data_IF_256494866183
#
_entry.id   IF_256494866183
#
_cell.length_a   1.000
_cell.length_b   1.000
_cell.length_c   1.000
_cell.angle_alpha   90.00
_cell.angle_beta   90.00
_cell.angle_gamma   90.00
#
_symmetry.space_group_name_H-M   'P 1'
#
loop_
_entity.id
_entity.type
_entity.pdbx_description
1 polymer ?
#
# COMPACT_ATOMS: atom_id res chain seq x y z
N UNK A 1 -4.17 4.31 -2.97
CA UNK A 1 -4.68 3.84 -4.53
C UNK A 1 -4.45 2.56 -4.71
N UNK A 2 -5.03 1.54 -5.29
CA UNK A 2 -4.68 0.11 -6.07
C UNK A 2 -3.64 -0.02 -6.15
N UNK A 3 -3.12 -1.56 -6.61
CA UNK A 3 -2.11 -2.03 -7.01
C UNK A 3 -1.33 -1.90 -8.21
N UNK A 4 -1.48 -0.23 -8.34
CA UNK A 4 -0.81 0.01 -9.19
C UNK A 4 -1.43 0.22 -10.95
N UNK A 5 -2.63 0.60 -10.79
CA UNK A 5 -3.39 0.62 -11.77
C UNK A 5 -4.11 1.61 -11.53
N UNK A 6 -4.18 2.42 -13.08
CA UNK A 6 -5.20 3.56 -12.37
C UNK A 6 -6.49 3.21 -12.98
N UNK A 7 -7.09 2.12 -13.18
CA UNK A 7 -8.20 1.54 -13.42
C UNK A 7 -8.63 0.72 -11.97
N UNK A 8 -8.04 0.80 -11.06
CA UNK A 8 -8.23 -0.03 -10.10
C UNK A 8 -8.38 1.22 -8.81
N UNK A 9 -8.19 2.60 -9.00
CA UNK A 9 -8.37 3.75 -8.09
C UNK A 9 -9.94 3.23 -8.15
N UNK A 10 -10.04 4.02 -6.75
CA UNK A 10 -11.06 4.19 -6.23
C UNK A 10 -11.47 5.64 -7.10
N UNK A 11 -12.98 6.01 -7.16
CA UNK A 11 -13.40 7.10 -7.63
C UNK A 11 -13.34 8.54 -6.52
N UNK A 12 -13.33 8.23 -5.56
CA UNK A 12 -13.05 9.07 -4.15
C UNK A 12 -11.54 9.21 -4.20
N UNK A 13 -10.35 8.35 -4.61
CA UNK A 13 -8.96 8.63 -4.48
C UNK A 13 -8.55 9.13 -5.66
N UNK A 14 -9.07 9.22 -7.08
CA UNK A 14 -9.01 9.65 -8.25
C UNK A 14 -9.28 11.50 -8.18
N UNK A 15 -10.65 11.57 -7.78
CA UNK A 15 -10.92 12.71 -7.24
C UNK A 15 -9.94 13.53 -6.02
N UNK A 16 -9.42 13.00 -5.18
CA UNK A 16 -8.39 13.46 -4.34
C UNK A 16 -7.26 13.75 -5.08
N UNK A 17 -7.09 13.05 -5.71
CA UNK A 17 -5.92 13.24 -6.48
C UNK A 17 -5.75 14.64 -7.49
N UNK A 18 -6.59 14.59 -8.35
CA UNK A 18 -7.16 15.28 -9.50
C UNK A 18 -7.32 16.82 -8.95
N UNK A 19 -7.61 16.95 -7.39
CA UNK A 19 -8.16 18.47 -6.23
C UNK A 19 -6.26 18.77 -6.06
N UNK A 20 -5.75 17.82 -5.99
CA UNK A 20 -4.37 18.11 -5.13
C UNK A 20 -3.52 19.43 -5.94
N UNK A 21 -3.02 20.42 -4.83
CA UNK A 21 -1.94 21.07 -5.60
C UNK A 21 -0.80 20.39 -5.75
N UNK A 22 -0.67 19.83 -4.26
CA UNK A 22 0.85 18.77 -4.58
C UNK A 22 0.37 17.45 -4.20
N UNK A 23 0.95 16.52 -4.93
CA UNK A 23 0.90 15.20 -4.72
C UNK A 23 2.76 14.26 -3.99
N UNK A 24 2.30 13.15 -3.14
CA UNK A 24 3.47 12.77 -2.39
C UNK A 24 3.62 11.75 -2.60
N UNK A 25 4.57 10.37 -3.27
CA UNK A 25 4.75 9.60 -3.09
C UNK A 25 5.64 8.72 -3.74
N UNK A 26 5.60 7.08 -3.58
CA UNK A 26 6.75 6.91 -3.91
C UNK A 26 6.88 7.25 -5.52
N UNK A 27 8.33 6.98 -6.33
CA UNK A 27 8.38 7.41 -7.63
C UNK A 27 7.38 6.39 -8.50
N UNK A 28 7.19 5.16 -8.55
CA UNK A 28 6.45 4.08 -9.22
C UNK A 28 5.01 4.77 -9.03
N UNK A 29 4.63 5.09 -8.10
CA UNK A 29 3.12 5.28 -7.82
C UNK A 29 2.72 7.02 -8.20
N UNK A 30 3.48 7.75 -7.93
CA UNK A 30 3.51 9.26 -9.14
C UNK A 30 3.15 8.67 -10.60
N UNK A 31 4.07 8.38 -10.85
CA UNK A 31 3.83 7.53 -12.30
C UNK A 31 3.01 6.98 -12.54
N UNK A 32 2.40 6.24 -11.56
CA UNK A 32 0.75 5.21 -11.70
C UNK A 32 -0.36 6.14 -11.91
N UNK A 33 -0.27 7.29 -10.79
CA UNK A 33 -1.02 8.36 -11.32
C UNK A 33 -1.18 9.57 -11.97
N UNK A 34 0.12 9.70 -12.55
CA UNK A 34 0.07 10.86 -13.68
C UNK A 34 -0.84 11.56 -14.40
N UNK A 35 -2.02 10.33 -14.85
CA UNK A 35 -2.78 10.66 -15.51
C UNK A 35 -4.00 11.51 -15.01
N UNK A 36 -4.01 11.34 -13.59
CA UNK A 36 -4.89 12.31 -12.90
C UNK A 36 -4.57 13.12 -11.98
N UNK A 37 -3.05 13.57 -12.62
CA UNK A 37 -2.35 14.51 -11.34
C UNK A 37 -2.57 15.94 -12.34
N UNK A 38 -3.46 16.79 -11.81
CA UNK A 38 -3.39 18.41 -12.40
C UNK A 38 -2.08 18.76 -12.92
N UNK A 39 -2.07 19.24 -14.18
CA UNK A 39 -0.53 19.50 -14.71
C UNK A 39 -0.30 20.38 -14.19
N UNK A 40 -0.44 21.37 -13.77
CA UNK A 40 0.29 22.59 -12.85
C UNK A 40 0.27 21.89 -10.77
N UNK A 41 -0.09 20.62 -10.52
CA UNK A 41 -0.03 20.06 -9.13
C UNK A 41 1.71 19.66 -9.68
N UNK A 42 2.49 20.28 -7.59
CA UNK A 42 3.44 19.75 -8.14
C UNK A 42 3.70 18.03 -7.54
N UNK A 43 4.72 17.59 -8.25
CA UNK A 43 4.74 16.27 -7.55
C UNK A 43 6.01 16.23 -7.12
N UNK A 44 5.47 15.42 -5.87
CA UNK A 44 6.89 15.02 -4.48
C UNK A 44 7.17 13.75 -4.58
N UNK A 45 8.46 13.10 -4.66
CA UNK A 45 9.01 11.85 -3.82
C UNK A 45 9.24 12.02 -2.68
N UNK A 46 7.91 11.71 -1.90
CA UNK A 46 8.11 11.44 -0.27
C UNK A 46 7.16 10.48 0.21
N UNK A 47 7.22 9.77 0.96
CA UNK A 47 6.26 8.71 2.27
C UNK A 47 6.69 8.30 2.97
N UNK A 48 7.68 9.00 3.74
CA UNK A 48 7.92 8.65 5.31
C UNK A 48 7.82 10.11 6.07
N UNK A 49 7.12 9.83 7.07
CA UNK A 49 6.90 10.52 8.09
C UNK A 49 7.79 11.67 8.42
N UNK A 50 9.26 11.07 8.05
CA UNK A 50 10.71 12.35 8.18
C UNK A 50 10.53 12.76 7.20
N UNK A 51 10.29 12.79 5.76
CA UNK A 51 10.57 13.60 4.71
C UNK A 51 9.01 14.10 4.77
N UNK A 52 7.89 13.58 4.55
CA UNK A 52 6.89 14.20 4.72
C UNK A 52 6.52 15.14 5.44
N UNK A 53 6.68 15.49 7.07
CA UNK A 53 5.52 16.56 7.64
C UNK A 53 6.62 17.82 7.58
N UNK A 54 8.14 17.73 7.19
CA UNK A 54 8.50 19.14 6.98
C UNK A 54 8.69 19.87 6.03
N UNK A 55 8.04 18.98 4.61
CA UNK A 55 7.60 19.07 3.60
C UNK A 55 6.04 20.01 3.88
N UNK A 56 5.13 18.92 4.59
CA UNK A 56 4.04 19.96 4.73
C UNK A 56 4.11 21.16 5.04
N UNK A 57 4.84 21.14 6.20
CA UNK A 57 5.02 22.33 6.78
C UNK A 57 5.66 23.61 5.81
N UNK A 58 6.28 23.42 4.99
CA UNK A 58 6.76 24.28 4.25
C UNK A 58 5.47 24.48 3.28
N UNK A 59 4.66 23.46 2.72
CA UNK A 59 3.60 23.74 1.89
C UNK A 59 2.55 24.57 2.52
N UNK A 60 2.57 24.60 3.79
CA UNK A 60 1.24 25.47 4.41
C UNK A 60 2.09 26.82 4.69
N UNK A 61 3.52 27.08 5.11
CA UNK A 61 3.74 28.32 4.58
C UNK A 61 3.84 29.34 3.30
N UNK A 62 3.50 28.42 2.31
CA UNK A 62 3.28 28.84 0.97
C UNK A 62 1.70 28.99 0.70
N UNK A 63 1.13 28.45 1.63
CA UNK A 63 -0.74 28.74 1.40
C UNK A 63 -0.89 27.45 0.98
N UNK A 64 -0.28 26.49 0.56
CA UNK A 64 -1.06 25.09 -0.05
C UNK A 64 -2.05 24.51 0.90
N UNK A 65 -2.91 24.20 0.20
CA UNK A 65 -4.35 23.94 0.89
C UNK A 65 -4.88 22.17 0.99
N UNK A 66 -4.28 21.98 -0.10
CA UNK A 66 -4.78 20.29 -0.77
C UNK A 66 -3.73 19.26 -0.89
N UNK A 67 -3.46 18.35 0.12
CA UNK A 67 -1.96 17.51 -0.24
C UNK A 67 -2.62 16.45 -0.31
N UNK A 68 -2.53 14.98 -1.77
CA UNK A 68 -2.32 14.20 -2.02
C UNK A 68 -1.39 13.21 -1.60
N UNK A 69 -1.40 12.26 -0.33
CA UNK A 69 0.00 11.36 -0.19
C UNK A 69 -0.64 9.83 -1.06
N UNK A 70 0.28 9.30 -1.69
CA UNK A 70 0.13 7.90 -2.34
C UNK A 70 0.78 7.20 -1.17
N UNK A 71 -0.01 6.03 -1.36
CA UNK A 71 0.60 4.82 -0.87
C UNK A 71 -0.33 3.82 -1.79
N UNK A 72 0.02 2.22 -2.04
CA UNK A 72 -0.33 1.71 -2.72
C UNK A 72 -1.76 0.29 -2.56
N UNK A 73 -2.33 -0.12 -2.60
CA UNK A 73 -3.47 -1.28 -2.24
C UNK A 73 -4.47 -0.24 -0.98
N UNK A 74 -4.96 -1.05 -0.18
CA UNK A 74 -5.39 -1.00 1.21
C UNK A 74 -4.58 -0.07 1.87
N UNK A 75 -4.51 1.00 2.64
CA UNK A 75 -4.28 1.91 3.71
C UNK A 75 -4.29 0.90 4.80
N UNK A 76 -5.41 -0.46 5.19
CA UNK A 76 -4.88 -0.58 6.14
C UNK A 76 -4.64 -2.21 6.19
N UNK A 77 -4.03 -2.33 5.40
CA UNK A 77 -3.79 -3.69 4.33
C UNK A 77 -1.68 -3.65 5.03
N UNK A 78 -1.02 -4.02 5.57
CA UNK A 78 -0.02 -4.15 5.24
C UNK A 78 0.70 -2.64 4.85
N UNK A 79 0.14 -1.25 4.85
CA UNK A 79 0.54 0.12 3.72
C UNK A 79 1.25 0.55 5.37
N UNK A 80 2.49 1.37 4.73
CA UNK A 80 3.31 2.43 5.05
C UNK A 80 2.02 4.02 5.26
N UNK A 81 0.83 3.46 4.80
CA UNK A 81 0.22 4.99 5.07
C UNK A 81 -0.79 5.30 6.51
N UNK A 82 -0.93 3.78 7.80
CA UNK A 82 -0.58 4.03 8.90
C UNK A 82 0.33 4.83 9.62
N UNK A 83 1.92 4.66 9.63
CA UNK A 83 2.32 5.22 10.19
C UNK A 83 2.39 6.79 9.85
N UNK A 84 2.15 7.15 8.56
CA UNK A 84 2.00 8.41 8.20
C UNK A 84 0.83 9.11 8.71
N UNK A 85 -0.36 8.68 8.72
CA UNK A 85 -1.75 8.81 9.31
C UNK A 85 -1.49 8.76 10.84
N UNK A 86 -0.79 8.60 11.53
CA UNK A 86 -0.43 8.44 12.77
C UNK A 86 0.73 9.69 13.53
N UNK A 87 1.16 9.83 12.29
CA UNK A 87 2.06 11.07 12.51
C UNK A 87 1.16 12.26 12.37
N UNK A 88 0.78 13.05 11.38
CA UNK A 88 0.15 13.62 11.32
C UNK A 88 -1.28 13.94 12.20
N UNK A 89 -1.74 12.49 12.85
CA UNK A 89 -2.56 13.20 13.62
C UNK A 89 -2.16 13.57 14.61
N UNK A 90 -0.91 12.90 15.24
CA UNK A 90 -0.09 13.81 16.25
C UNK A 90 0.12 15.01 16.17
N UNK A 91 0.54 15.38 15.09
CA UNK A 91 0.83 17.14 15.12
C UNK A 91 -0.21 17.82 15.01
N UNK A 92 -1.52 17.21 14.43
CA UNK A 92 -2.91 17.84 14.55
C UNK A 92 -3.40 17.93 16.21
N UNK A 93 -2.79 16.77 16.42
CA UNK A 93 -3.48 16.83 18.26
C UNK A 93 -2.58 17.96 19.60
N UNK A 94 -1.11 17.86 18.73
CA UNK A 94 -0.53 19.08 19.58
C UNK A 94 -0.86 20.43 19.04
N UNK A 95 -1.74 20.54 18.08
CA UNK A 95 -2.05 22.02 17.10
C UNK A 95 -0.96 22.56 16.75
N UNK A 96 0.16 21.59 16.52
CA UNK A 96 0.93 22.06 15.38
C UNK A 96 0.85 22.21 14.00
N UNK A 97 -0.32 21.41 13.21
CA UNK A 97 -0.77 21.28 12.17
C UNK A 97 -2.45 21.64 12.02
N UNK A 98 -3.33 22.67 11.40
CA UNK A 98 -4.32 22.80 11.04
C UNK A 98 -4.54 22.02 10.31
N UNK A 99 -5.00 20.72 10.22
CA UNK A 99 -5.39 20.23 8.97
C UNK A 99 -6.35 18.69 8.93
N UNK A 100 -7.44 19.22 7.78
CA UNK A 100 -8.23 17.53 8.12
C UNK A 100 -7.40 16.59 7.11
N UNK A 101 -7.63 15.37 8.19
CA UNK A 101 -7.21 14.26 7.34
C UNK A 101 -8.46 13.35 6.35
N UNK A 102 -8.51 12.81 5.32
CA UNK A 102 -9.08 11.91 4.81
C UNK A 102 -8.22 10.49 4.41
N UNK A 103 -8.52 9.47 4.53
CA UNK A 103 -8.04 8.30 4.02
C UNK A 103 -8.97 7.69 2.99
N UNK A 104 -8.52 8.11 1.69
CA UNK A 104 -9.26 7.47 0.76
C UNK A 104 -9.09 5.61 0.51
N UNK A 105 -9.94 4.97 0.40
CA UNK A 105 -9.57 3.10 0.60
C UNK A 105 -9.03 2.70 -0.98
N UNK A 106 -8.29 1.97 -1.14
CA UNK A 106 -7.98 1.62 -2.12
C UNK A 106 -7.67 -0.14 -2.39
N UNK A 107 -7.73 -0.81 -3.42
CA UNK A 107 -7.98 -2.11 -3.65
C UNK A 107 -7.07 -2.60 -3.06
N UNK A 108 -6.88 -3.81 -2.36
CA UNK A 108 -5.68 -4.53 -1.70
C UNK A 108 -5.43 -5.79 -2.87
N UNK A 109 -4.17 -6.49 -2.21
CA UNK A 109 -3.17 -6.87 -3.42
C UNK A 109 -4.06 -8.75 -3.05
N UNK A 110 -4.64 -9.11 -1.47
CA UNK A 110 -5.30 -10.06 -1.62
C UNK A 110 -6.74 -9.96 -2.32
N UNK A 111 -7.56 -9.01 -2.05
CA UNK A 111 -8.68 -8.62 -2.53
C UNK A 111 -8.64 -8.84 -4.40
N UNK A 112 -7.69 -7.94 -4.64
CA UNK A 112 -7.44 -8.56 -5.91
C UNK A 112 -6.94 -9.60 -6.56
N UNK A 113 -5.86 -10.29 -6.23
CA UNK A 113 -5.54 -11.47 -6.76
C UNK A 113 -6.40 -12.66 -6.34
N UNK A 114 -7.57 -12.85 -5.32
CA UNK A 114 -8.42 -13.66 -4.97
C UNK A 114 -9.36 -13.75 -5.96
N UNK A 115 -10.21 -12.47 -6.23
CA UNK A 115 -10.70 -11.75 -7.69
C UNK A 115 -10.20 -12.69 -8.84
N UNK A 116 -9.01 -12.12 -8.94
CA UNK A 116 -8.61 -12.93 -10.48
C UNK A 116 -8.22 -14.50 -10.39
N UNK A 117 -8.25 -15.04 -9.28
CA UNK A 117 -7.76 -16.63 -9.30
C UNK A 117 -8.96 -16.92 -9.05
N UNK A 118 -10.08 -16.23 -9.06
CA UNK A 118 -11.81 -17.20 -8.63
C UNK A 118 -11.91 -17.81 -7.10
N UNK A 119 -11.06 -17.26 -6.19
CA UNK A 119 -10.76 -17.85 -4.71
C UNK A 119 -11.31 -17.00 -3.70
N UNK A 120 -12.19 -17.32 -2.85
CA UNK A 120 -12.88 -16.59 -1.22
C UNK A 120 -11.31 -16.24 -0.87
N UNK A 121 -11.40 -15.51 0.08
CA UNK A 121 -9.95 -14.93 1.34
C UNK A 121 -10.66 -14.87 2.14
N UNK A 122 -11.54 -15.43 2.65
CA UNK A 122 -12.21 -15.05 3.99
C UNK A 122 -11.84 -15.95 5.02
N UNK A 123 -11.57 -17.13 4.28
CA UNK A 123 -10.73 -18.37 5.42
C UNK A 123 -9.46 -18.56 5.23
N UNK A 124 -8.73 -17.36 4.27
CA UNK A 124 -7.55 -17.56 4.29
C UNK A 124 -6.54 -16.71 5.34
N UNK A 125 -5.39 -17.91 5.76
CA UNK A 125 -4.16 -17.02 6.95
C UNK A 125 -3.27 -16.25 5.81
N UNK A 126 -3.55 -14.73 6.88
CA UNK A 126 -2.46 -13.90 5.61
C UNK A 126 -1.39 -13.60 6.66
N UNK A 127 -0.41 -13.73 5.89
CA UNK A 127 1.08 -14.00 6.30
C UNK A 127 1.90 -13.00 5.10
N UNK A 128 2.68 -12.41 6.45
CA UNK A 128 3.33 -11.27 5.48
C UNK A 128 5.20 -11.78 5.78
N UNK A 129 5.80 -12.36 4.66
CA UNK A 129 7.17 -12.35 4.84
C UNK A 129 7.96 -10.55 4.59
N UNK A 130 7.08 -9.47 4.08
CA UNK A 130 7.57 -8.64 3.67
C UNK A 130 8.56 -7.91 4.61
N UNK A 131 9.43 -7.62 4.99
CA UNK A 131 10.34 -7.06 6.19
C UNK A 131 10.42 -7.82 7.64
N UNK A 132 9.80 -9.03 7.85
CA UNK A 132 9.14 -9.80 8.64
C UNK A 132 9.26 -11.78 8.78
N UNK A 133 10.04 -12.07 9.77
CA UNK A 133 10.17 -13.13 9.71
C UNK A 133 8.54 -14.26 9.69
N UNK A 134 8.40 -15.80 9.01
CA UNK A 134 7.45 -16.10 9.23
C UNK A 134 7.46 -17.26 8.75
N UNK A 135 7.22 -18.28 9.80
CA UNK A 135 6.78 -19.86 9.16
C UNK A 135 6.36 -19.90 8.00
N UNK A 136 6.48 -19.97 6.86
CA UNK A 136 5.40 -20.14 5.87
C UNK A 136 4.84 -21.61 5.75
N UNK A 137 6.16 -22.31 5.75
CA UNK A 137 5.81 -24.00 6.24
C UNK A 137 4.93 -24.65 7.39
N UNK A 138 5.07 -23.88 8.40
CA UNK A 138 3.64 -24.03 9.46
C UNK A 138 2.35 -23.85 9.45
N UNK A 139 2.49 -22.35 8.25
CA UNK A 139 1.33 -22.08 8.28
C UNK A 139 0.82 -22.75 7.31
N UNK A 140 1.28 -23.31 5.68
CA UNK A 140 0.56 -24.29 4.58
C UNK A 140 0.29 -25.91 5.20
N UNK A 141 1.13 -26.17 6.64
CA UNK A 141 0.59 -27.45 6.68
C UNK A 141 -0.87 -26.96 7.83
N UNK A 142 -1.35 -26.16 8.16
CA UNK A 142 -2.35 -26.19 9.26
C UNK A 142 -3.49 -25.72 8.67
N UNK A 143 -3.15 -24.38 7.47
CA UNK A 143 -4.48 -23.71 6.94
C UNK A 143 -4.92 -24.36 5.92
N UNK A 144 -5.68 -24.24 5.41
CA UNK A 144 -6.20 -24.39 4.27
C UNK A 144 -6.08 -23.96 3.00
N UNK A 145 -5.77 -22.45 3.60
CA UNK A 145 -5.38 -21.59 2.83
C UNK A 145 -5.19 -20.59 3.18
N UNK A 146 -3.42 -20.21 2.58
CA UNK A 146 -2.68 -19.19 3.26
C UNK A 146 -2.10 -18.04 1.70
N UNK A 147 -2.40 -16.81 2.69
CA UNK A 147 -2.02 -15.96 1.27
C UNK A 147 -1.07 -15.31 1.94
N UNK A 148 0.44 -15.10 0.95
CA UNK A 148 1.57 -14.24 1.52
C UNK A 148 1.58 -13.34 0.51
N UNK A 149 2.20 -11.74 1.43
CA UNK A 149 2.48 -11.04 0.94
C UNK A 149 4.84 -10.82 0.97
N UNK A 150 4.76 -10.93 -0.23
CA UNK A 150 6.83 -11.44 -0.51
C UNK A 150 7.36 -9.93 -0.81
N UNK A 151 8.52 -9.79 -0.92
CA UNK A 151 9.90 -8.82 -0.95
C UNK A 151 9.66 -8.88 -2.54
N UNK A 152 9.68 -10.23 -3.08
CA UNK A 152 9.51 -10.46 -4.40
C UNK A 152 10.30 -11.92 -4.74
N UNK A 153 10.70 -11.88 -5.71
CA UNK A 153 11.24 -13.10 -6.78
C UNK A 153 11.86 -14.31 -5.72
N UNK A 154 12.97 -13.30 -5.25
CA UNK A 154 13.41 -14.39 -4.44
C UNK A 154 13.02 -14.84 -3.31
N UNK A 155 12.02 -13.99 -2.44
CA UNK A 155 11.25 -14.59 -1.62
C UNK A 155 10.49 -15.78 -2.58
N UNK A 156 9.98 -15.35 -3.29
CA UNK A 156 8.95 -16.68 -4.02
C UNK A 156 10.33 -17.91 -4.16
N UNK A 157 10.87 -17.99 -4.55
CA UNK A 157 12.17 -18.94 -5.01
C UNK A 157 12.14 -19.90 -3.59
N UNK A 158 12.49 -19.17 -2.26
CA UNK A 158 13.14 -19.76 -1.07
C UNK A 158 12.14 -20.08 -0.31
N UNK A 159 10.53 -19.19 -0.76
CA UNK A 159 9.23 -20.40 -0.06
C UNK A 159 9.71 -21.25 -0.98
N UNK A 160 9.26 -21.52 -2.58
CA UNK A 160 9.16 -22.91 -3.17
C UNK A 160 10.13 -23.67 -2.83
N UNK A 161 11.42 -23.73 -2.09
CA UNK A 161 12.55 -24.68 -1.84
C UNK A 161 12.12 -25.01 -0.78
N UNK A 162 11.47 -24.31 0.43
CA UNK A 162 11.11 -24.50 1.84
C UNK A 162 10.06 -25.44 1.82
N UNK A 163 9.07 -25.12 1.36
CA UNK A 163 7.79 -25.79 0.95
C UNK A 163 8.18 -27.35 0.41
N UNK A 164 8.71 -27.61 -1.27
CA UNK A 164 9.62 -29.02 -1.27
C UNK A 164 10.11 -29.41 -0.37
N UNK A 165 10.99 -28.99 0.54
CA UNK A 165 12.25 -29.61 1.33
C UNK A 165 10.80 -29.75 2.50
N UNK A 166 9.95 -29.73 2.37
CA UNK A 166 8.71 -29.62 4.09
C UNK A 166 7.99 -30.83 3.61
N UNK A 167 8.11 -31.66 2.10
CA UNK A 167 7.51 -32.36 1.58
C UNK A 167 6.20 -32.01 1.14
N UNK A 168 5.66 -30.78 0.87
CA UNK A 168 4.70 -29.58 0.76
C UNK A 168 4.57 -29.52 -0.77
N UNK A 169 5.46 -30.21 -1.60
CA UNK A 169 5.44 -29.74 -3.53
C UNK A 169 3.94 -30.48 -4.14
N UNK A 170 3.48 -30.92 -3.61
CA UNK A 170 1.47 -31.18 -3.86
C UNK A 170 0.26 -29.98 -3.76
N UNK A 171 1.27 -29.04 -3.06
CA UNK A 171 0.41 -27.56 -3.14
C UNK A 171 0.24 -26.80 -3.98
N UNK A 172 -1.22 -26.38 -4.54
CA UNK A 172 -1.35 -25.33 -5.07
C UNK A 172 -0.83 -23.59 -5.01
N UNK A 173 -0.29 -23.29 -6.26
CA UNK A 173 0.48 -21.84 -5.95
C UNK A 173 -0.01 -21.05 -6.99
N UNK A 174 -1.06 -19.78 -6.63
CA UNK A 174 -1.13 -18.88 -7.48
C UNK A 174 -0.32 -17.31 -6.98
N UNK A 175 0.48 -16.98 -7.89
CA UNK A 175 1.55 -15.78 -7.92
C UNK A 175 0.82 -14.78 -8.51
N UNK A 176 0.69 -13.75 -8.10
CA UNK A 176 0.43 -12.40 -8.75
C UNK A 176 2.05 -11.33 -8.50
N UNK A 177 1.19 -10.65 -9.68
CA UNK A 177 2.92 -9.56 -9.98
C UNK A 177 2.67 -8.27 -10.58
#
# INVERSE_FOLDING_TARGET
IGVGNTKLFTGEAGEAIAQAEVVCGAKRLLAAADPLIAPDAEKREAYLPADLLPYIYSCREKGTVRIAILFSGDTGFYSGAEAVHKALQEEVRLGKLQAGITICPGISSLSYLAARAGKSWQDAKIVSTHGREADVTACVRREKKVFLIVSGRSDLIRIGEELEAAGLSGVELTIGY
#
